data_IF_458653691840
#
_entry.id   IF_458653691840
#
_cell.length_a   1.000
_cell.length_b   1.000
_cell.length_c   1.000
_cell.angle_alpha   90.00
_cell.angle_beta   90.00
_cell.angle_gamma   90.00
#
_symmetry.space_group_name_H-M   'P 1'
#
loop_
_entity.id
_entity.type
_entity.pdbx_description
1 polymer ?
#
# COMPACT_ATOMS: atom_id res chain seq x y z
N UNK A 1 16.03 6.73 -1.76
CA UNK A 1 15.71 6.47 -0.41
C UNK A 1 14.02 6.62 -0.42
N UNK A 2 13.56 7.25 -1.32
CA UNK A 2 12.26 7.73 -0.93
C UNK A 2 10.93 6.75 -0.87
N UNK A 3 11.36 5.80 -1.77
CA UNK A 3 10.17 4.76 -1.97
C UNK A 3 9.49 3.76 -1.10
N UNK A 4 10.79 3.61 -0.23
CA UNK A 4 10.20 2.62 0.98
C UNK A 4 9.72 3.56 2.08
N UNK A 5 9.82 4.77 2.41
CA UNK A 5 8.96 5.85 3.24
C UNK A 5 7.69 5.91 2.87
N UNK A 6 7.56 5.70 1.33
CA UNK A 6 6.69 5.87 0.80
C UNK A 6 5.70 4.70 0.89
N UNK A 7 6.01 3.78 0.49
CA UNK A 7 5.03 2.20 0.38
C UNK A 7 4.61 2.28 1.92
N UNK A 8 5.48 2.43 2.91
CA UNK A 8 5.66 2.25 4.65
C UNK A 8 4.43 3.45 5.02
N UNK A 9 4.30 4.84 4.73
CA UNK A 9 3.61 5.61 4.47
C UNK A 9 1.94 5.16 4.25
N UNK A 10 2.03 4.64 2.94
CA UNK A 10 0.74 4.20 2.42
C UNK A 10 0.25 3.09 3.17
N UNK A 11 1.07 1.95 3.58
CA UNK A 11 0.43 0.50 4.49
C UNK A 11 0.37 0.96 5.66
N UNK A 12 0.72 2.21 6.35
CA UNK A 12 0.69 2.49 7.36
C UNK A 12 -1.63 3.06 7.55
N UNK A 13 -1.20 3.78 6.24
CA UNK A 13 -2.79 3.99 6.19
C UNK A 13 -3.71 3.45 5.82
N UNK A 14 -3.33 2.27 5.32
CA UNK A 14 -4.49 0.98 4.70
C UNK A 14 -4.79 0.68 6.09
N UNK A 15 -3.86 0.29 7.04
CA UNK A 15 -3.54 -0.42 8.38
C UNK A 15 -4.73 0.20 9.17
N UNK A 16 -4.31 1.61 9.04
CA UNK A 16 -5.90 3.01 10.13
C UNK A 16 -7.40 2.86 9.77
N UNK A 17 -7.23 2.58 8.08
CA UNK A 17 -8.69 2.78 7.36
C UNK A 17 -9.39 1.20 8.04
N UNK A 18 -8.81 -0.05 7.92
CA UNK A 18 -9.04 -1.26 7.99
C UNK A 18 -9.33 -1.20 9.85
N UNK A 19 -8.31 -0.35 10.37
CA UNK A 19 -8.97 -0.10 12.00
C UNK A 19 -9.89 0.21 12.42
N UNK A 20 -10.68 1.80 11.60
CA UNK A 20 -11.56 2.16 12.01
C UNK A 20 -13.04 1.48 10.98
N UNK A 21 -12.73 0.80 9.57
CA UNK A 21 -13.68 -0.65 9.75
C UNK A 21 -14.10 -1.59 10.55
N UNK A 22 -13.37 -2.08 11.99
CA UNK A 22 -13.80 -2.69 12.56
C UNK A 22 -14.96 -2.22 13.63
N UNK A 23 -14.73 -0.96 14.15
CA UNK A 23 -16.20 -0.43 14.76
C UNK A 23 -16.95 0.33 13.89
N UNK A 24 -16.97 1.02 12.89
CA UNK A 24 -17.83 1.69 12.00
C UNK A 24 -19.32 0.52 11.98
N UNK A 25 -19.95 1.29 11.73
CA UNK A 25 -21.48 1.11 10.94
C UNK A 25 -21.12 0.45 9.49
N UNK A 26 -22.09 -0.95 9.20
CA UNK A 26 -21.25 -1.70 7.85
C UNK A 26 -21.28 -0.71 6.49
N UNK A 27 -22.16 0.43 6.22
CA UNK A 27 -22.26 1.57 5.11
C UNK A 27 -20.34 1.65 5.09
N UNK A 28 -20.28 2.48 6.21
CA UNK A 28 -18.91 2.96 6.76
C UNK A 28 -17.91 1.91 6.87
N UNK A 29 -18.16 1.04 7.18
CA UNK A 29 -16.84 0.05 7.21
C UNK A 29 -16.63 -0.59 5.83
N UNK A 30 -17.59 -0.61 4.80
CA UNK A 30 -17.43 -0.63 3.12
C UNK A 30 -16.48 0.09 3.12
N UNK A 31 -16.81 1.60 2.74
CA UNK A 31 -16.02 2.69 2.21
C UNK A 31 -15.00 2.56 2.94
N UNK A 32 -14.35 2.40 4.17
CA UNK A 32 -13.04 2.49 4.42
C UNK A 32 -12.42 1.06 4.06
N UNK A 33 -12.83 -0.03 3.78
CA UNK A 33 -12.27 -1.54 3.17
C UNK A 33 -11.94 -0.63 2.03
N UNK A 34 -12.79 -0.56 1.19
CA UNK A 34 -12.79 -0.47 -0.40
C UNK A 34 -11.18 0.70 -0.34
N UNK A 35 -11.30 1.77 0.64
CA UNK A 35 -10.11 2.58 0.28
C UNK A 35 -8.63 2.23 0.59
N UNK A 36 -8.83 1.28 1.82
CA UNK A 36 -7.88 0.28 2.46
C UNK A 36 -7.33 -0.72 1.00
N UNK A 37 -7.98 -0.88 0.60
CA UNK A 37 -7.77 -1.71 -0.84
C UNK A 37 -7.44 -0.96 -1.89
N UNK A 38 -7.65 0.37 -2.11
CA UNK A 38 -6.52 1.10 -3.33
C UNK A 38 -5.37 1.44 -3.16
N UNK A 39 -5.59 2.05 -1.29
CA UNK A 39 -3.99 2.01 -1.10
C UNK A 39 -3.05 0.91 -1.23
N UNK A 40 -3.42 -0.34 -0.63
CA UNK A 40 -2.39 -1.61 -0.90
C UNK A 40 -2.39 -1.80 -2.10
N UNK A 41 -3.16 -2.01 -3.00
CA UNK A 41 -2.76 -2.13 -4.48
C UNK A 41 -2.08 -1.27 -4.76
N UNK A 42 -1.82 0.15 -4.36
CA UNK A 42 -0.68 1.13 -5.17
C UNK A 42 0.81 0.45 -4.48
N UNK A 43 0.47 0.53 -3.50
CA UNK A 43 1.87 -0.37 -2.45
C UNK A 43 2.31 -1.06 -3.01
N UNK A 44 1.69 -2.11 -3.84
CA UNK A 44 1.81 -3.19 -4.33
C UNK A 44 2.57 -3.49 -5.48
N UNK A 45 1.96 -2.03 -6.29
CA UNK A 45 2.45 -1.64 -7.59
C UNK A 45 3.96 -0.85 -7.47
N UNK A 46 3.91 0.03 -6.69
CA UNK A 46 5.40 0.44 -6.26
C UNK A 46 6.31 -0.71 -5.71
N UNK A 47 5.98 -1.42 -4.98
CA UNK A 47 6.99 -2.75 -4.84
C UNK A 47 7.36 -3.55 -5.90
N UNK A 48 6.21 -3.67 -6.96
CA UNK A 48 6.55 -4.77 -7.91
C UNK A 48 8.03 -3.87 -9.23
N UNK A 49 7.65 -2.36 -9.09
CA UNK A 49 8.01 -1.48 -9.82
C UNK A 49 9.66 -1.74 -9.37
N UNK A 50 10.14 -1.46 -8.25
CA UNK A 50 10.95 -1.56 -7.62
C UNK A 50 12.08 -3.27 -7.85
N UNK A 51 11.63 -4.04 -8.12
CA UNK A 51 11.83 -5.93 -7.75
C UNK A 51 12.15 -5.32 -9.49
N UNK A 52 11.76 -4.72 -10.20
CA UNK A 52 11.72 -4.83 -11.55
C UNK A 52 13.60 -3.91 -11.66
N UNK A 53 13.61 -2.65 -11.22
CA UNK A 53 14.88 -1.62 -11.24
C UNK A 53 16.08 -2.37 -10.49
N UNK A 54 15.75 -3.54 -9.24
CA UNK A 54 16.48 -3.70 -8.90
C UNK A 54 17.20 -4.94 -9.51
N UNK A 55 16.64 -6.03 -10.04
CA UNK A 55 16.80 -6.86 -11.14
C UNK A 55 17.93 -6.60 -12.61
N UNK A 56 17.34 -5.18 -13.15
CA UNK A 56 18.18 -4.51 -14.34
C UNK A 56 19.48 -3.99 -13.28
N UNK A 57 19.26 -3.41 -12.11
CA UNK A 57 20.83 -3.15 -11.94
C UNK A 57 21.66 -3.91 -11.65
N UNK A 58 21.23 -5.32 -11.18
CA UNK A 58 22.02 -6.73 -11.04
C UNK A 58 22.50 -7.15 -12.24
N UNK A 59 21.72 -7.23 -13.17
CA UNK A 59 22.34 -7.70 -14.76
C UNK A 59 22.94 -6.90 -15.66
N UNK A 60 22.88 -5.44 -14.78
CA UNK A 60 24.15 -4.61 -15.76
C UNK A 60 25.62 -4.08 -14.88
N UNK A 61 25.50 -5.25 -13.76
CA UNK A 61 26.73 -4.43 -13.14
C UNK A 61 27.83 -6.37 -12.81
#
# INVERSE_FOLDING_TARGET
MYNVDLIRYITDSAGELIGKADVAVPSLACEFIDEAEELLALAGLLLKGRSKDELLLKEAA
#
